data_IF_591163990581
#
_entry.id   IF_591163990581
#
_cell.length_a   1.000
_cell.length_b   1.000
_cell.length_c   1.000
_cell.angle_alpha   90.00
_cell.angle_beta   90.00
_cell.angle_gamma   90.00
#
_symmetry.space_group_name_H-M   'P 1'
#
loop_
_entity.id
_entity.type
_entity.pdbx_description
1 polymer ?
#
# COMPACT_ATOMS: atom_id res chain seq x y z
N UNK A 1 -15.62 -19.35 3.80
CA UNK A 1 -14.85 -18.73 4.67
C UNK A 1 -13.51 -20.01 5.40
N UNK A 2 -12.28 -19.41 4.69
CA UNK A 2 -11.55 -20.29 4.97
C UNK A 2 -11.30 -19.82 6.29
N UNK A 3 -10.33 -21.22 7.35
CA UNK A 3 -10.07 -21.10 9.09
C UNK A 3 -9.31 -19.27 9.44
N UNK A 4 -9.33 -18.83 8.43
CA UNK A 4 -8.54 -17.57 8.59
C UNK A 4 -9.69 -16.10 8.54
N UNK A 5 -10.88 -16.61 8.04
CA UNK A 5 -11.53 -14.85 8.27
C UNK A 5 -12.97 -15.38 9.18
N UNK A 6 -12.91 -16.59 10.02
CA UNK A 6 -13.92 -16.92 10.78
C UNK A 6 -13.71 -15.96 12.13
N UNK A 7 -15.14 -15.33 12.83
CA UNK A 7 -14.70 -14.88 13.94
C UNK A 7 -14.39 -16.08 15.01
N UNK A 8 -13.37 -15.36 16.16
CA UNK A 8 -13.10 -16.28 17.30
C UNK A 8 -14.00 -16.55 17.91
N UNK A 9 -14.43 -17.92 18.89
CA UNK A 9 -14.93 -17.67 20.30
C UNK A 9 -14.44 -16.25 21.10
N UNK A 10 -15.54 -15.55 21.48
CA UNK A 10 -15.36 -14.73 22.52
C UNK A 10 -14.96 -13.26 22.05
N UNK A 11 -15.10 -13.15 20.55
CA UNK A 11 -14.81 -11.81 20.09
C UNK A 11 -16.00 -11.50 20.12
N UNK A 12 -16.69 -9.92 20.70
CA UNK A 12 -17.41 -9.09 20.42
C UNK A 12 -17.64 -8.73 19.18
N UNK A 13 -19.13 -8.32 19.05
CA UNK A 13 -18.76 -7.12 17.45
C UNK A 13 -18.35 -5.73 17.38
N UNK A 14 -18.12 -5.18 18.39
CA UNK A 14 -17.07 -4.27 18.39
C UNK A 14 -15.84 -4.45 18.64
N UNK A 15 -15.59 -5.35 19.11
CA UNK A 15 -13.80 -5.89 18.79
C UNK A 15 -13.79 -6.40 17.69
N UNK A 16 -14.39 -6.74 16.48
CA UNK A 16 -14.71 -6.87 15.39
C UNK A 16 -14.95 -6.01 13.87
N UNK A 17 -14.98 -5.17 14.47
CA UNK A 17 -15.48 -3.68 13.92
C UNK A 17 -14.29 -2.78 14.42
N UNK A 18 -13.74 -2.45 15.68
CA UNK A 18 -12.32 -2.09 16.08
C UNK A 18 -10.82 -2.56 15.20
N UNK A 19 -11.07 -3.85 14.90
CA UNK A 19 -9.99 -4.54 14.23
C UNK A 19 -10.20 -4.34 12.70
N UNK A 20 -11.00 -4.61 12.33
CA UNK A 20 -11.69 -4.14 10.84
C UNK A 20 -11.28 -2.71 10.49
N UNK A 21 -11.86 -1.42 11.47
CA UNK A 21 -11.27 -0.54 11.07
C UNK A 21 -9.84 -0.35 11.56
N UNK A 22 -8.92 -0.74 11.97
CA UNK A 22 -7.57 -0.46 12.21
C UNK A 22 -6.83 -1.21 10.74
N UNK A 23 -7.62 -2.41 9.91
CA UNK A 23 -7.13 -2.81 9.01
C UNK A 23 -6.83 -2.33 8.05
N UNK A 24 -8.57 -1.49 7.86
CA UNK A 24 -9.09 -0.33 7.01
C UNK A 24 -7.67 0.28 6.44
N UNK A 25 -7.79 1.14 8.04
CA UNK A 25 -6.38 2.16 8.04
C UNK A 25 -5.17 1.69 7.26
N UNK A 26 -4.46 0.62 8.15
CA UNK A 26 -3.16 -0.09 7.20
C UNK A 26 -3.78 -0.14 5.88
N UNK A 27 -4.36 -0.76 5.08
CA UNK A 27 -4.67 -0.59 3.59
C UNK A 27 -4.86 0.57 2.89
N UNK A 28 -4.99 2.02 3.60
CA UNK A 28 -4.92 3.39 3.37
C UNK A 28 -3.86 3.86 3.17
N UNK A 29 -2.96 3.45 4.26
CA UNK A 29 -1.60 3.72 4.30
C UNK A 29 -0.67 2.15 3.22
N UNK A 30 -1.13 1.58 2.87
CA UNK A 30 -0.99 0.68 2.10
C UNK A 30 -0.76 1.34 0.30
N UNK A 31 -2.04 1.86 0.61
CA UNK A 31 -2.07 2.81 -0.95
C UNK A 31 -1.20 4.21 -0.87
N UNK A 32 -1.37 4.52 0.29
CA UNK A 32 -0.37 5.92 0.56
C UNK A 32 1.34 5.15 0.09
N UNK A 33 1.78 4.34 0.15
CA UNK A 33 3.14 3.58 -0.02
C UNK A 33 3.53 3.21 -1.39
N UNK A 34 2.02 2.79 -1.70
CA UNK A 34 2.16 2.40 -3.07
C UNK A 34 2.67 4.01 -4.21
N UNK A 35 1.83 5.19 -3.74
CA UNK A 35 2.27 6.68 -4.51
C UNK A 35 3.86 6.80 -3.54
N UNK A 36 4.22 6.72 -3.03
CA UNK A 36 5.85 6.90 -2.83
C UNK A 36 6.56 5.89 -4.13
N UNK A 37 6.24 4.79 -3.78
CA UNK A 37 6.88 4.22 -5.09
C UNK A 37 7.03 5.11 -6.23
N UNK A 38 5.66 5.20 -6.80
CA UNK A 38 5.52 6.10 -8.08
C UNK A 38 5.83 7.21 -8.34
N UNK A 39 5.77 8.01 -7.17
CA UNK A 39 6.65 9.08 -6.90
C UNK A 39 8.33 9.12 -7.36
N UNK A 40 8.58 7.61 -6.77
CA UNK A 40 10.31 7.72 -6.94
C UNK A 40 11.13 7.14 -8.07
N UNK A 41 9.86 6.80 -9.25
CA UNK A 41 10.03 5.91 -10.34
C UNK A 41 9.47 7.19 -11.56
N UNK A 42 8.51 8.07 -11.05
CA UNK A 42 8.44 9.28 -11.93
C UNK A 42 9.31 10.52 -11.92
N UNK A 43 10.22 10.76 -10.74
CA UNK A 43 11.42 11.11 -10.54
C UNK A 43 12.98 10.93 -11.39
N UNK A 44 13.07 9.50 -10.89
CA UNK A 44 13.88 8.91 -11.83
C UNK A 44 13.98 8.85 -13.10
N UNK A 45 12.67 8.72 -13.84
CA UNK A 45 12.60 8.86 -15.21
C UNK A 45 12.95 10.45 -15.72
N UNK A 46 12.27 11.51 -14.84
CA UNK A 46 12.21 12.66 -15.17
C UNK A 46 14.09 13.42 -15.22
N UNK A 47 14.62 12.89 -13.64
CA UNK A 47 16.03 12.76 -13.70
C UNK A 47 16.73 12.48 -15.37
N UNK A 48 16.68 11.07 -15.89
CA UNK A 48 17.20 10.45 -16.75
C UNK A 48 16.44 11.64 -18.80
N UNK A 49 15.47 11.99 -18.10
CA UNK A 49 14.92 13.17 -19.42
C UNK A 49 15.93 14.46 -19.12
N UNK A 50 16.27 14.80 -18.15
CA UNK A 50 17.49 15.75 -17.85
C UNK A 50 18.38 15.56 -18.78
N UNK A 51 19.02 14.44 -18.07
CA UNK A 51 20.17 14.21 -19.02
C UNK A 51 20.30 14.11 -20.70
N UNK A 52 19.07 13.34 -21.55
CA UNK A 52 18.77 13.78 -22.63
C UNK A 52 18.86 15.20 -22.86
N UNK A 53 17.87 16.11 -22.28
CA UNK A 53 17.89 17.49 -22.10
C UNK A 53 19.31 18.35 -22.45
N UNK A 54 20.32 18.02 -21.00
CA UNK A 54 21.71 18.62 -21.17
C UNK A 54 22.78 18.12 -22.55
N UNK A 55 22.50 17.09 -23.08
CA UNK A 55 23.06 16.86 -24.01
C UNK A 55 22.46 17.20 -25.79
N UNK A 56 21.39 17.96 -25.39
CA UNK A 56 20.59 18.48 -26.87
C UNK A 56 21.21 19.89 -26.61
N UNK A 57 21.29 20.27 -25.31
CA UNK A 57 21.47 22.02 -25.29
C UNK A 57 23.35 22.18 -25.17
N UNK A 58 24.13 21.25 -25.24
CA UNK A 58 25.60 21.10 -25.37
C UNK A 58 25.71 21.07 -27.22
N UNK A 59 24.99 20.39 -27.78
CA UNK A 59 25.08 19.95 -29.17
C UNK A 59 24.44 21.07 -30.13
N UNK A 60 23.69 21.93 -29.39
CA UNK A 60 22.68 23.19 -30.47
C UNK A 60 23.62 24.53 -30.03
N UNK A 61 25.10 24.06 -28.98
CA UNK A 61 25.99 25.48 -28.81
C UNK A 61 25.06 26.43 -26.97
N UNK A 62 24.39 25.61 -26.83
CA UNK A 62 24.25 25.79 -25.24
C UNK A 62 24.23 25.37 -24.39
N UNK A 63 25.67 25.59 -24.12
CA UNK A 63 26.72 24.80 -23.22
C UNK A 63 26.54 25.24 -21.69
N UNK A 64 26.29 26.90 -21.72
CA UNK A 64 26.23 27.69 -20.26
C UNK A 64 24.89 26.81 -19.69
N UNK A 65 23.45 26.70 -20.47
CA UNK A 65 22.47 26.16 -19.70
C UNK A 65 22.85 24.49 -19.60
N UNK A 66 23.16 24.61 -19.84
CA UNK A 66 23.72 22.96 -20.13
C UNK A 66 24.21 22.31 -18.32
N UNK A 67 25.49 23.69 -18.57
CA UNK A 67 26.26 23.27 -17.55
C UNK A 67 25.59 23.95 -15.86
N UNK A 68 24.41 25.12 -16.27
CA UNK A 68 23.55 25.29 -15.02
C UNK A 68 22.42 24.43 -14.98
N UNK A 69 22.17 23.30 -15.59
CA UNK A 69 20.96 22.61 -15.66
C UNK A 69 21.87 21.34 -14.38
N UNK A 70 22.66 20.77 -15.00
CA UNK A 70 24.16 19.71 -14.63
C UNK A 70 23.97 20.05 -12.77
N UNK A 71 24.46 21.29 -12.60
CA UNK A 71 24.82 21.80 -11.43
C UNK A 71 23.96 21.45 -10.19
N UNK A 72 22.61 22.14 -10.98
CA UNK A 72 21.43 22.28 -10.00
C UNK A 72 20.59 21.50 -9.96
N UNK A 73 20.25 21.10 -11.20
CA UNK A 73 19.04 19.32 -10.85
C UNK A 73 19.93 18.21 -10.73
N UNK A 74 20.86 17.94 -11.80
CA UNK A 74 20.82 16.59 -11.74
C UNK A 74 21.68 15.90 -10.45
N UNK A 75 21.33 14.78 -9.88
CA UNK A 75 21.42 14.44 -8.76
C UNK A 75 21.40 15.33 -7.59
N UNK A 76 20.62 16.06 -7.63
CA UNK A 76 19.93 17.08 -6.21
C UNK A 76 18.95 15.98 -5.79
N UNK A 77 18.88 15.74 -4.26
CA UNK A 77 18.43 14.84 -3.65
C UNK A 77 16.65 15.59 -3.61
N UNK A 78 16.08 15.30 -3.64
CA UNK A 78 14.46 15.69 -3.54
C UNK A 78 13.99 15.89 -2.30
N UNK A 79 14.79 16.27 -1.17
CA UNK A 79 14.60 16.50 0.49
C UNK A 79 15.82 16.27 0.94
N UNK A 80 16.18 17.12 2.08
CA UNK A 80 17.37 17.49 2.92
C UNK A 80 18.21 15.71 3.28
N UNK A 81 19.08 15.20 2.51
CA UNK A 81 19.60 14.00 2.77
C UNK A 81 18.97 12.94 1.95
N UNK A 82 17.69 12.84 1.26
CA UNK A 82 17.44 11.61 0.76
C UNK A 82 17.06 12.32 -0.57
N UNK A 83 17.88 11.15 -1.53
CA UNK A 83 16.82 10.87 -3.26
C UNK A 83 15.57 10.41 -2.81
N UNK A 84 14.94 9.97 -3.72
CA UNK A 84 13.36 9.32 -3.90
C UNK A 84 13.76 8.15 -3.42
N UNK A 85 14.43 7.22 -3.17
CA UNK A 85 14.37 6.28 -2.97
C UNK A 85 14.45 5.67 -1.29
N UNK A 86 15.20 6.71 -0.84
CA UNK A 86 15.38 6.97 0.24
C UNK A 86 14.38 7.64 1.33
N UNK A 87 14.05 8.43 0.38
CA UNK A 87 12.42 8.48 1.18
C UNK A 87 11.40 7.47 1.20
N UNK A 88 11.36 5.96 0.21
CA UNK A 88 10.81 5.15 0.65
C UNK A 88 11.25 4.01 1.73
N UNK A 89 12.63 3.91 1.97
CA UNK A 89 13.32 3.14 2.85
C UNK A 89 12.77 3.51 4.27
N UNK A 90 13.21 4.66 4.56
CA UNK A 90 12.47 5.54 5.48
C UNK A 90 11.40 5.44 6.13
N UNK A 91 10.00 5.97 4.86
CA UNK A 91 8.57 5.10 5.36
C UNK A 91 8.52 4.15 5.28
N UNK A 92 9.23 3.34 4.93
CA UNK A 92 9.22 1.74 4.82
C UNK A 92 9.59 1.17 6.70
N UNK A 93 10.86 1.93 6.44
CA UNK A 93 11.31 1.30 7.85
C UNK A 93 10.87 2.06 9.33
N UNK A 94 10.31 2.90 9.13
CA UNK A 94 9.49 3.91 10.02
C UNK A 94 8.01 3.59 10.17
N UNK A 95 7.48 4.37 9.39
CA UNK A 95 6.08 4.92 9.69
C UNK A 95 5.35 3.32 9.23
N UNK A 96 5.70 2.88 8.02
CA UNK A 96 4.60 1.75 7.73
C UNK A 96 5.23 0.32 8.50
N UNK A 97 6.52 0.15 8.66
CA UNK A 97 6.69 -0.92 9.52
C UNK A 97 5.92 -0.93 11.41
N UNK A 98 5.71 0.23 11.79
CA UNK A 98 5.08 0.53 12.90
C UNK A 98 3.60 0.20 12.86
N UNK A 99 2.83 0.84 11.78
CA UNK A 99 1.50 0.68 11.47
C UNK A 99 1.23 -0.59 11.40
N UNK A 100 2.00 -1.77 10.70
CA UNK A 100 2.02 -3.11 10.54
C UNK A 100 2.04 -3.73 11.90
N UNK A 101 3.16 -3.70 12.88
CA UNK A 101 2.96 -3.88 14.08
C UNK A 101 2.34 -3.99 15.06
N UNK A 102 1.28 -2.41 14.92
CA UNK A 102 0.30 -2.59 15.92
C UNK A 102 -1.17 -2.95 14.78
N UNK A 103 -1.46 -3.15 13.78
CA UNK A 103 -2.47 -3.29 12.88
C UNK A 103 -2.25 -5.18 13.79
N UNK A 104 -0.95 -5.45 13.50
CA UNK A 104 -0.93 -7.40 13.83
C UNK A 104 -1.40 -7.59 15.34
N UNK A 105 -1.20 -6.40 16.36
CA UNK A 105 -1.54 -6.80 17.36
C UNK A 105 -2.77 -6.47 18.00
N UNK A 106 -3.11 -5.60 17.20
CA UNK A 106 -4.87 -5.59 17.38
C UNK A 106 -5.63 -6.54 16.96
N UNK A 107 -5.50 -6.95 16.19
CA UNK A 107 -5.94 -8.53 15.43
C UNK A 107 -5.26 -9.55 16.12
N UNK A 108 -4.27 -9.82 16.60
CA UNK A 108 -4.08 -10.82 17.31
C UNK A 108 -5.15 -10.36 18.66
N UNK A 109 -5.08 -9.49 19.61
CA UNK A 109 -6.07 -9.61 20.43
C UNK A 109 -7.31 -9.65 20.35
N UNK A 110 -7.86 -9.35 19.22
CA UNK A 110 -9.37 -8.71 19.05
C UNK A 110 -9.88 -9.97 18.28
N UNK A 111 -8.91 -10.45 17.43
CA UNK A 111 -9.67 -11.56 16.22
C UNK A 111 -8.81 -12.65 16.00
N UNK A 112 -7.96 -12.87 16.87
CA UNK A 112 -6.98 -14.78 17.49
C UNK A 112 -5.87 -14.56 16.24
N UNK A 113 -5.37 -13.24 15.19
CA UNK A 113 -5.06 -13.14 14.50
C UNK A 113 -5.75 -13.62 13.01
N UNK A 114 -6.94 -13.49 12.75
CA UNK A 114 -7.86 -13.62 11.79
C UNK A 114 -7.89 -12.60 10.77
N UNK A 115 -7.87 -12.71 9.98
CA UNK A 115 -7.97 -11.44 8.77
C UNK A 115 -9.39 -11.42 8.07
N UNK A 116 -9.71 -9.94 7.98
CA UNK A 116 -10.87 -9.89 7.31
C UNK A 116 -12.09 -10.24 8.37
N UNK A 117 -12.01 -10.36 9.07
CA UNK A 117 -13.45 -10.81 9.65
C UNK A 117 -15.02 -10.41 9.58
N UNK A 118 -14.23 -8.70 9.49
CA UNK A 118 -15.44 -7.93 10.04
C UNK A 118 -16.03 -7.69 8.62
N UNK A 119 -15.25 -7.83 7.41
CA UNK A 119 -15.68 -7.48 6.09
C UNK A 119 -16.01 -9.52 5.62
N UNK A 120 -15.75 -10.91 5.81
CA UNK A 120 -16.40 -11.60 5.92
C UNK A 120 -17.72 -11.76 6.42
N UNK A 121 -17.96 -11.18 7.44
CA UNK A 121 -19.48 -11.04 8.55
C UNK A 121 -20.17 -10.09 7.00
N UNK A 122 -19.99 -9.19 6.93
CA UNK A 122 -20.24 -8.27 6.37
C UNK A 122 -21.17 -8.85 4.77
N UNK A 123 -20.15 -9.52 4.02
CA UNK A 123 -20.54 -10.73 2.99
C UNK A 123 -21.62 -11.39 3.61
N UNK A 124 -20.96 -11.77 4.26
CA UNK A 124 -22.28 -13.22 4.75
C UNK A 124 -23.85 -12.78 5.13
N UNK A 125 -24.24 -11.58 5.40
CA UNK A 125 -25.44 -10.83 6.09
C UNK A 125 -25.45 -10.25 4.98
N UNK A 126 -25.22 -9.76 3.73
CA UNK A 126 -25.16 -9.31 2.02
C UNK A 126 -25.75 -10.67 1.49
N UNK A 127 -25.34 -11.67 2.08
CA UNK A 127 -25.33 -12.45 0.85
C UNK A 127 -26.84 -13.22 0.31
N UNK A 128 -27.71 -13.60 -0.44
CA UNK A 128 -28.88 -14.48 -1.13
C UNK A 128 -28.53 -15.66 -0.45
N UNK A 129 -29.45 -16.36 0.18
CA UNK A 129 -29.30 -17.83 0.12
C UNK A 129 -29.81 -18.60 -1.47
N UNK A 130 -28.88 -19.37 -1.14
CA UNK A 130 -28.97 -20.33 -2.64
C UNK A 130 -28.44 -19.79 -4.26
N UNK A 131 -28.19 -18.07 -4.33
CA UNK A 131 -27.66 -17.67 -5.21
C UNK A 131 -26.24 -18.32 -5.76
N UNK A 132 -26.46 -18.54 -6.94
CA UNK A 132 -25.12 -19.45 -7.87
C UNK A 132 -23.58 -18.57 -7.30
N UNK A 133 -24.08 -16.97 -7.47
CA UNK A 133 -22.86 -16.05 -7.36
C UNK A 133 -22.72 -15.60 -5.96
N UNK A 134 -23.62 -15.40 -5.05
CA UNK A 134 -23.49 -15.16 -3.63
C UNK A 134 -22.64 -15.94 -2.47
N UNK A 135 -21.74 -16.87 -3.21
CA UNK A 135 -20.91 -18.23 -2.18
C UNK A 135 -20.50 -17.51 -1.33
N UNK A 136 -20.36 -18.46 -0.08
CA UNK A 136 -19.41 -18.50 1.38
C UNK A 136 -18.05 -18.42 1.29
N UNK A 137 -17.54 -19.11 0.93
CA UNK A 137 -16.43 -19.22 0.08
C UNK A 137 -15.87 -19.22 -1.42
N UNK A 138 -14.69 -18.63 -2.08
CA UNK A 138 -13.87 -18.92 -3.01
C UNK A 138 -14.04 -20.03 -3.91
N UNK A 139 -14.32 -21.58 -2.57
CA UNK A 139 -14.14 -23.00 -3.48
C UNK A 139 -15.77 -23.58 -3.07
N UNK A 140 -16.75 -22.87 -2.54
CA UNK A 140 -18.01 -23.30 -2.00
C UNK A 140 -18.66 -23.74 -3.19
N UNK A 141 -18.72 -24.35 -3.80
CA UNK A 141 -19.14 -25.06 -4.79
C UNK A 141 -19.99 -26.03 -4.28
N UNK A 142 -21.39 -25.36 -3.96
CA UNK A 142 -22.90 -26.21 -3.43
C UNK A 142 -23.39 -26.31 -4.96
N UNK A 143 -22.59 -27.20 -5.60
CA UNK A 143 -23.56 -27.41 -6.69
C UNK A 143 -23.79 -29.79 -6.32
N UNK A 144 -25.03 -29.28 -5.22
CA UNK A 144 -25.35 -30.37 -4.76
C UNK A 144 -27.21 -30.46 -4.31
N UNK A 145 -27.91 -31.29 -4.99
CA UNK A 145 -29.53 -31.36 -4.84
C UNK A 145 -30.45 -30.27 -5.47
#
# INVERSE_FOLDING_TARGET
>A
MGLDDRRPAGASDAAVEAAGKVSEALETIERARGHLYSFHQLTGRADLQLDSAVALLRENGHAQLADHISHHLIGRNVLPGRWSFQVIEDYDDGYYRCFQEVERLVRTQLTGGRRHVFEAEMKERRRTSGHPAHTAAPNDDRTGE
#
